data_IF_296920094019
#
_entry.id   IF_296920094019
#
_cell.length_a   1.000
_cell.length_b   1.000
_cell.length_c   1.000
_cell.angle_alpha   90.00
_cell.angle_beta   90.00
_cell.angle_gamma   90.00
#
_symmetry.space_group_name_H-M   'P 1'
#
loop_
_entity.id
_entity.type
_entity.pdbx_description
1 polymer ?
#
# COMPACT_ATOMS: atom_id res chain seq x y z
N UNK A 1 -34.12 -57.37 32.03
CA UNK A 1 -34.00 -56.12 32.20
C UNK A 1 -32.63 -55.47 31.98
N UNK A 2 -32.66 -55.48 30.79
CA UNK A 2 -31.67 -55.07 30.36
C UNK A 2 -30.87 -53.11 30.92
N UNK A 3 -30.06 -53.18 31.55
CA UNK A 3 -28.93 -51.87 32.10
C UNK A 3 -28.97 -51.16 31.61
N UNK A 4 -29.49 -49.99 30.85
CA UNK A 4 -29.58 -49.11 29.63
C UNK A 4 -28.28 -48.51 30.09
N UNK A 5 -26.73 -48.47 29.87
CA UNK A 5 -25.54 -47.69 30.63
C UNK A 5 -25.61 -46.55 29.94
N UNK A 6 -25.77 -45.46 31.30
CA UNK A 6 -25.59 -44.12 31.03
C UNK A 6 -24.90 -42.98 30.55
N UNK A 7 -23.24 -44.18 30.77
CA UNK A 7 -22.14 -43.91 30.09
C UNK A 7 -22.15 -43.77 28.96
N UNK A 8 -22.83 -44.38 27.88
CA UNK A 8 -22.96 -44.74 26.77
C UNK A 8 -23.50 -43.40 25.92
N UNK A 9 -24.58 -42.99 26.72
CA UNK A 9 -25.64 -41.77 26.14
C UNK A 9 -24.81 -40.19 26.37
N UNK A 10 -23.81 -40.34 27.31
CA UNK A 10 -23.25 -39.35 27.68
C UNK A 10 -21.84 -38.95 26.94
N UNK A 11 -21.33 -40.05 26.39
CA UNK A 11 -20.38 -39.96 24.86
C UNK A 11 -20.60 -39.95 23.65
N UNK A 12 -22.17 -40.15 23.60
CA UNK A 12 -23.07 -39.94 22.65
C UNK A 12 -23.32 -38.80 22.32
N UNK A 13 -23.62 -37.88 23.56
CA UNK A 13 -24.11 -36.37 23.20
C UNK A 13 -23.25 -34.98 22.99
N UNK A 14 -22.07 -35.79 24.04
CA UNK A 14 -20.64 -35.39 23.61
C UNK A 14 -19.94 -35.44 22.38
N UNK A 15 -19.98 -36.60 21.59
CA UNK A 15 -19.76 -36.63 20.21
C UNK A 15 -20.57 -35.85 19.23
N UNK A 16 -21.96 -35.53 19.27
CA UNK A 16 -22.66 -34.83 18.85
C UNK A 16 -22.55 -33.70 19.03
N UNK A 17 -22.25 -32.89 19.99
CA UNK A 17 -21.82 -31.82 20.15
C UNK A 17 -20.81 -31.06 19.99
N UNK A 18 -19.83 -31.73 20.28
CA UNK A 18 -18.16 -31.65 19.72
C UNK A 18 -18.44 -31.90 17.60
N UNK A 19 -19.34 -32.89 17.14
CA UNK A 19 -19.45 -32.79 15.75
C UNK A 19 -20.61 -31.71 15.31
N UNK A 20 -20.99 -31.22 15.92
CA UNK A 20 -21.65 -30.08 15.88
C UNK A 20 -21.30 -28.51 15.79
N UNK A 21 -20.21 -28.36 17.01
CA UNK A 21 -19.45 -27.10 17.17
C UNK A 21 -18.67 -27.11 15.78
N UNK A 22 -18.06 -28.39 15.19
CA UNK A 22 -17.31 -28.57 14.19
C UNK A 22 -17.67 -27.89 12.81
N UNK A 23 -18.76 -28.11 12.72
CA UNK A 23 -19.48 -28.03 11.36
C UNK A 23 -19.64 -26.66 11.31
N UNK A 24 -20.11 -26.01 12.61
CA UNK A 24 -20.55 -24.44 12.64
C UNK A 24 -18.92 -23.87 12.42
N UNK A 25 -17.79 -24.32 13.02
CA UNK A 25 -16.29 -23.52 13.15
C UNK A 25 -15.90 -23.85 11.48
N UNK A 26 -16.30 -24.98 10.40
CA UNK A 26 -16.13 -24.93 9.27
C UNK A 26 -16.56 -23.89 8.58
N UNK A 27 -18.29 -23.84 8.72
CA UNK A 27 -19.47 -22.93 8.29
C UNK A 27 -19.08 -21.79 7.91
N UNK A 28 -18.61 -21.58 9.44
CA UNK A 28 -18.16 -19.75 10.04
C UNK A 28 -16.83 -19.29 8.62
N UNK A 29 -15.69 -20.28 8.83
CA UNK A 29 -14.41 -20.29 8.23
C UNK A 29 -14.82 -20.32 6.30
N UNK A 30 -15.98 -20.81 5.78
CA UNK A 30 -15.72 -20.86 4.62
C UNK A 30 -16.72 -19.45 4.28
N UNK A 31 -17.56 -18.60 4.91
CA UNK A 31 -18.29 -17.81 4.76
C UNK A 31 -17.53 -16.36 4.94
N UNK A 32 -16.54 -16.50 6.03
CA UNK A 32 -15.62 -15.17 6.07
C UNK A 32 -14.96 -15.71 4.76
N UNK A 33 -14.00 -16.24 4.72
CA UNK A 33 -13.48 -16.46 3.10
C UNK A 33 -14.02 -15.69 1.66
N UNK A 34 -15.45 -16.44 1.70
CA UNK A 34 -16.16 -15.87 0.31
C UNK A 34 -16.38 -14.13 0.84
N UNK A 35 -16.67 -13.61 1.91
CA UNK A 35 -16.71 -11.94 2.28
C UNK A 35 -15.63 -11.36 1.75
N UNK A 36 -14.77 -11.84 1.62
CA UNK A 36 -13.17 -11.62 1.02
C UNK A 36 -12.83 -10.94 0.07
N UNK A 37 -13.48 -11.45 -1.22
CA UNK A 37 -14.15 -11.97 -2.61
C UNK A 37 -15.15 -10.57 -2.71
N UNK A 38 -14.22 -9.66 -3.91
CA UNK A 38 -15.04 -8.82 -4.14
C UNK A 38 -16.11 -8.85 -5.13
N UNK A 39 -17.45 -7.87 -4.68
CA UNK A 39 -18.71 -8.32 -5.28
C UNK A 39 -18.45 -8.36 -6.66
N UNK A 40 -18.16 -7.49 -7.70
CA UNK A 40 -17.47 -7.66 -8.73
C UNK A 40 -17.43 -9.08 -9.40
N UNK A 41 -16.85 -10.12 -8.28
CA UNK A 41 -16.68 -11.50 -8.63
C UNK A 41 -17.51 -12.41 -7.94
N UNK A 42 -18.80 -11.78 -7.41
CA UNK A 42 -20.04 -11.98 -7.01
C UNK A 42 -21.38 -11.44 -7.67
N UNK A 43 -21.15 -11.94 -8.97
CA UNK A 43 -22.68 -11.19 -9.66
C UNK A 43 -23.51 -12.45 -9.38
N UNK A 44 -24.59 -11.76 -9.05
CA UNK A 44 -25.81 -12.01 -9.01
C UNK A 44 -25.96 -12.78 -6.90
N UNK A 45 -27.24 -12.54 -6.84
CA UNK A 45 -27.59 -13.21 -5.52
C UNK A 45 -28.56 -14.58 -5.92
N UNK A 46 -27.34 -15.27 -6.89
CA UNK A 46 -28.22 -17.06 -6.71
C UNK A 46 -27.60 -17.81 -5.55
N UNK A 47 -28.24 -18.42 -5.13
CA UNK A 47 -27.64 -19.04 -4.21
C UNK A 47 -26.80 -20.48 -4.68
N UNK A 48 -25.58 -19.59 -5.04
CA UNK A 48 -24.72 -20.48 -5.64
C UNK A 48 -24.42 -21.81 -4.48
N UNK A 49 -23.97 -23.19 -4.89
CA UNK A 49 -23.41 -24.04 -4.33
C UNK A 49 -22.44 -23.92 -3.29
N UNK A 50 -21.60 -24.15 -2.22
CA UNK A 50 -20.77 -23.89 -1.41
C UNK A 50 -19.63 -24.62 -2.06
N UNK A 51 -19.31 -25.73 -3.09
CA UNK A 51 -18.41 -25.92 -3.74
C UNK A 51 -17.95 -24.80 -4.93
N UNK A 52 -18.81 -24.23 -5.63
CA UNK A 52 -18.97 -23.13 -6.80
C UNK A 52 -18.58 -22.31 -6.20
N UNK A 53 -18.77 -21.74 -4.91
CA UNK A 53 -18.35 -20.47 -4.27
C UNK A 53 -16.83 -20.45 -4.03
N UNK A 54 -16.55 -21.92 -3.47
CA UNK A 54 -14.86 -21.93 -3.28
C UNK A 54 -14.09 -22.28 -4.53
N UNK A 55 -15.00 -21.98 -5.71
CA UNK A 55 -14.06 -22.34 -7.23
C UNK A 55 -13.78 -20.73 -7.33
N UNK A 56 -14.59 -20.21 -7.01
CA UNK A 56 -14.49 -18.69 -7.27
C UNK A 56 -13.43 -17.93 -6.26
N UNK A 57 -13.30 -18.49 -5.14
CA UNK A 57 -12.28 -17.97 -4.07
C UNK A 57 -11.26 -18.46 -4.75
N UNK A 58 -10.91 -19.71 -5.44
CA UNK A 58 -9.57 -19.68 -5.68
C UNK A 58 -9.66 -19.18 -7.30
N UNK A 59 -10.13 -18.98 -7.84
CA UNK A 59 -10.02 -18.36 -9.36
C UNK A 59 -9.41 -16.44 -9.00
N UNK A 60 -10.10 -16.21 -8.02
CA UNK A 60 -9.88 -14.47 -7.08
C UNK A 60 -8.64 -15.31 -6.88
N UNK A 61 -7.92 -15.92 -6.37
CA UNK A 61 -6.20 -15.90 -5.46
C UNK A 61 -5.59 -15.90 -6.67
N UNK A 62 -6.07 -16.46 -7.65
CA UNK A 62 -5.12 -17.35 -8.86
C UNK A 62 -4.91 -16.06 -9.81
N UNK A 63 -6.17 -15.06 -10.24
CA UNK A 63 -5.52 -13.66 -10.50
C UNK A 63 -5.16 -12.36 -9.67
N UNK A 64 -5.23 -12.86 -8.29
CA UNK A 64 -4.64 -11.80 -7.59
C UNK A 64 -3.26 -11.92 -7.82
N UNK A 65 -2.73 -13.72 -7.62
CA UNK A 65 -1.25 -14.04 -8.07
C UNK A 65 -0.74 -13.64 -9.31
N UNK A 66 -1.39 -13.55 -10.16
CA UNK A 66 -1.05 -13.06 -11.47
C UNK A 66 -0.95 -11.49 -11.87
N UNK A 67 -1.87 -11.17 -11.35
CA UNK A 67 -2.00 -9.62 -10.88
C UNK A 67 -0.34 -9.04 -10.09
N UNK A 68 -0.27 -9.54 -9.18
CA UNK A 68 1.01 -8.91 -8.22
C UNK A 68 2.36 -9.25 -9.48
N UNK A 69 2.11 -10.42 -9.88
CA UNK A 69 3.40 -10.90 -10.87
C UNK A 69 3.65 -10.24 -11.93
N UNK A 70 2.51 -9.34 -12.91
CA UNK A 70 2.37 -8.09 -13.84
C UNK A 70 3.01 -6.94 -12.85
N UNK A 71 2.57 -7.27 -12.07
CA UNK A 71 2.87 -5.23 -11.36
C UNK A 71 4.28 -5.67 -10.80
N UNK A 72 4.59 -6.75 -10.51
CA UNK A 72 6.53 -6.79 -10.52
C UNK A 72 7.06 -7.08 -11.50
N UNK A 73 6.83 -7.15 -12.73
CA UNK A 73 7.81 -7.30 -14.06
C UNK A 73 7.50 -5.40 -14.42
N UNK A 74 6.28 -5.40 -14.49
CA UNK A 74 6.08 -3.57 -14.87
C UNK A 74 6.87 -2.67 -14.18
N UNK A 75 6.97 -3.24 -13.12
CA UNK A 75 7.69 -1.95 -11.73
C UNK A 75 9.89 -2.32 -12.08
N UNK A 76 10.24 -3.70 -12.46
CA UNK A 76 11.34 -3.97 -12.43
C UNK A 76 11.68 -3.56 -14.30
N UNK A 77 10.38 -3.37 -15.17
CA UNK A 77 10.93 -2.90 -16.26
C UNK A 77 10.84 -1.27 -16.47
N UNK A 78 9.99 -0.89 -16.19
CA UNK A 78 10.42 1.03 -15.28
C UNK A 78 11.92 1.24 -14.79
N UNK A 79 11.98 0.07 -13.85
CA UNK A 79 13.60 0.66 -13.33
C UNK A 79 14.69 0.41 -13.99
N UNK A 80 14.89 -0.84 -14.66
CA UNK A 80 15.55 -0.91 -15.81
C UNK A 80 15.74 0.11 -17.43
N UNK A 81 14.72 0.19 -17.53
CA UNK A 81 14.59 1.52 -18.34
C UNK A 81 15.24 2.45 -18.24
N UNK A 82 14.88 3.42 -16.74
CA UNK A 82 15.47 3.93 -16.36
C UNK A 82 16.94 4.00 -16.18
N UNK A 83 17.37 3.23 -15.71
CA UNK A 83 18.73 2.58 -15.63
C UNK A 83 19.63 3.04 -16.74
N UNK A 84 18.88 2.51 -18.20
CA UNK A 84 19.46 2.20 -19.41
C UNK A 84 19.79 3.25 -20.30
N UNK A 85 18.17 4.30 -19.95
CA UNK A 85 18.43 5.45 -20.81
C UNK A 85 19.35 6.77 -20.22
N UNK A 86 20.58 6.22 -20.21
CA UNK A 86 21.78 7.07 -19.82
C UNK A 86 22.06 7.93 -18.97
N UNK A 87 23.25 7.44 -18.39
CA UNK A 87 24.22 7.87 -17.52
C UNK A 87 23.75 7.31 -16.23
N UNK A 88 24.82 6.50 -15.50
CA UNK A 88 24.97 6.20 -14.13
C UNK A 88 25.83 7.74 -13.59
N UNK A 89 24.76 8.65 -12.70
CA UNK A 89 25.25 9.71 -12.32
C UNK A 89 25.21 10.49 -13.07
N UNK A 90 24.19 11.13 -13.93
CA UNK A 90 23.54 12.35 -14.15
C UNK A 90 21.89 12.04 -14.57
N UNK A 91 21.56 12.09 -13.35
CA UNK A 91 19.97 11.74 -12.92
C UNK A 91 19.66 13.37 -12.36
N UNK A 92 19.22 14.06 -13.29
CA UNK A 92 18.66 15.60 -12.65
C UNK A 92 17.92 14.85 -11.82
N UNK A 93 17.91 15.70 -10.76
CA UNK A 93 17.31 15.63 -9.48
C UNK A 93 15.57 15.79 -9.81
N UNK A 94 14.84 14.89 -9.38
CA UNK A 94 13.38 15.17 -9.77
C UNK A 94 12.85 16.07 -8.64
N UNK A 95 12.08 17.12 -8.63
CA UNK A 95 11.37 17.20 -7.79
C UNK A 95 10.07 17.31 -8.05
N UNK A 96 8.91 17.24 -7.07
CA UNK A 96 7.57 17.23 -7.56
C UNK A 96 7.36 17.66 -6.12
N UNK A 97 5.84 18.30 -6.73
CA UNK A 97 5.10 18.99 -5.50
C UNK A 97 4.14 18.87 -5.58
N UNK A 98 3.30 18.50 -4.56
CA UNK A 98 1.54 17.82 -4.84
C UNK A 98 1.42 18.49 -3.98
N UNK A 99 0.16 19.50 -4.10
CA UNK A 99 -0.92 19.98 -3.02
C UNK A 99 -1.80 18.99 -2.43
N UNK A 100 -2.11 19.17 -1.07
CA UNK A 100 -3.28 18.38 -0.43
C UNK A 100 -3.80 19.14 0.70
N UNK A 101 -4.87 19.98 0.35
CA UNK A 101 -5.72 21.04 0.91
C UNK A 101 -4.84 21.66 1.37
N UNK A 102 -4.43 22.04 2.91
CA UNK A 102 -4.24 22.91 3.65
C UNK A 102 -2.11 22.36 3.93
N UNK A 103 -1.86 20.82 3.10
CA UNK A 103 -0.35 20.46 3.23
C UNK A 103 0.36 20.39 2.11
N UNK A 104 1.03 20.30 2.15
CA UNK A 104 2.38 19.80 0.61
C UNK A 104 3.09 19.13 1.15
N UNK A 105 3.09 18.16 -0.03
CA UNK A 105 4.14 17.01 -0.14
C UNK A 105 5.11 17.21 -0.97
N UNK A 106 6.23 17.27 -0.80
CA UNK A 106 7.58 17.75 -1.72
C UNK A 106 8.21 16.14 -1.56
N UNK A 107 8.52 15.64 -2.91
CA UNK A 107 9.07 14.94 -3.30
C UNK A 107 10.38 15.14 -3.91
N UNK A 108 11.58 14.88 -3.22
CA UNK A 108 13.16 15.02 -4.27
C UNK A 108 13.37 13.87 -3.73
N UNK A 109 13.89 13.32 -5.45
CA UNK A 109 14.64 12.37 -5.68
C UNK A 109 15.87 12.38 -6.42
N UNK A 110 17.20 12.08 -5.82
CA UNK A 110 18.43 12.39 -6.19
C UNK A 110 19.13 10.88 -6.12
N UNK A 111 20.40 11.29 -6.64
CA UNK A 111 21.55 10.37 -6.79
C UNK A 111 22.11 10.20 -5.55
N UNK A 112 23.09 8.74 -5.26
CA UNK A 112 23.41 8.80 -3.98
C UNK A 112 25.04 9.45 -3.93
N UNK A 113 25.09 10.35 -5.04
CA UNK A 113 26.30 11.31 -5.56
C UNK A 113 26.23 12.49 -4.85
N UNK A 114 24.65 12.88 -4.86
CA UNK A 114 24.34 14.52 -4.80
C UNK A 114 24.73 15.02 -3.08
N UNK A 115 25.10 16.25 -3.11
CA UNK A 115 25.24 16.80 -1.88
C UNK A 115 24.77 17.90 -1.13
N UNK A 116 22.99 17.89 -1.76
CA UNK A 116 22.63 19.13 -1.02
C UNK A 116 21.89 18.69 0.07
N UNK A 117 21.92 19.79 1.10
CA UNK A 117 21.43 19.58 2.38
C UNK A 117 19.98 19.42 2.84
N UNK A 118 19.86 18.20 3.66
CA UNK A 118 17.95 18.57 3.93
C UNK A 118 17.59 19.59 4.67
N UNK A 119 18.18 20.58 5.67
CA UNK A 119 18.18 21.68 5.84
C UNK A 119 18.34 22.79 5.11
N UNK A 120 19.12 22.99 3.89
CA UNK A 120 18.75 23.47 2.51
C UNK A 120 16.83 23.61 2.25
N UNK A 121 16.67 22.46 2.07
CA UNK A 121 15.71 22.28 1.60
C UNK A 121 14.36 22.78 2.60
N UNK A 122 14.77 22.71 3.83
CA UNK A 122 13.88 23.18 4.68
C UNK A 122 13.75 24.77 5.36
N UNK A 123 14.83 25.37 5.22
CA UNK A 123 14.99 26.42 4.91
C UNK A 123 14.37 27.30 3.95
N UNK A 124 14.22 26.36 2.27
CA UNK A 124 13.53 27.17 1.37
C UNK A 124 11.73 26.96 1.97
N UNK A 125 11.75 26.24 2.43
CA UNK A 125 9.91 25.96 2.57
C UNK A 125 9.69 26.75 3.58
N UNK A 126 10.62 26.93 4.72
CA UNK A 126 9.97 28.10 5.43
C UNK A 126 10.48 28.80 5.39
N UNK A 127 11.21 29.86 3.96
CA UNK A 127 11.17 30.78 3.45
C UNK A 127 9.64 31.16 3.21
N UNK A 128 9.01 30.23 2.66
CA UNK A 128 8.16 30.29 1.88
C UNK A 128 6.53 29.92 2.73
N UNK A 129 6.95 30.37 4.22
CA UNK A 129 5.99 29.95 4.86
C UNK A 129 5.05 28.72 5.45
N UNK A 130 6.04 27.59 4.88
CA UNK A 130 5.80 26.26 5.07
C UNK A 130 6.51 25.88 6.22
N UNK A 131 5.89 25.02 7.04
CA UNK A 131 6.66 24.33 8.01
C UNK A 131 6.30 22.69 7.42
N UNK A 132 7.47 22.43 7.80
CA UNK A 132 7.68 20.71 7.82
C UNK A 132 7.50 20.02 9.23
N UNK A 133 6.50 19.26 8.63
CA UNK A 133 5.91 17.97 9.65
C UNK A 133 6.34 16.79 10.00
N UNK A 134 6.74 16.30 8.87
CA UNK A 134 7.53 14.81 8.76
C UNK A 134 8.26 14.55 7.15
N UNK A 135 9.12 14.02 7.91
CA UNK A 135 10.25 13.78 6.90
C UNK A 135 10.53 12.07 6.62
N UNK A 136 10.09 11.74 5.45
CA UNK A 136 10.58 10.69 5.56
C UNK A 136 11.98 10.21 4.09
N UNK A 137 12.48 9.53 4.50
CA UNK A 137 13.82 8.62 3.56
C UNK A 137 13.94 7.74 3.50
N UNK A 138 13.98 7.11 2.01
CA UNK A 138 14.55 6.10 1.74
C UNK A 138 15.18 5.69 0.43
N UNK A 139 15.87 4.55 0.87
CA UNK A 139 17.01 4.40 -0.47
C UNK A 139 16.56 3.73 -1.41
N UNK A 140 16.25 3.21 -2.63
CA UNK A 140 15.92 2.31 -3.70
C UNK A 140 16.39 2.08 -5.33
N UNK A 141 17.75 1.52 -4.89
CA UNK A 141 18.54 0.99 -6.00
C UNK A 141 19.52 2.41 -5.52
N UNK A 142 20.00 3.00 -6.75
CA UNK A 142 20.91 3.85 -6.59
C UNK A 142 20.18 5.80 -6.06
N UNK A 143 19.38 5.52 -5.73
CA UNK A 143 18.41 6.97 -5.70
C UNK A 143 17.97 7.02 -3.84
N UNK A 144 18.11 8.19 -3.59
CA UNK A 144 17.42 8.62 -2.32
C UNK A 144 16.06 8.94 -2.95
N UNK A 145 14.95 8.68 -2.01
CA UNK A 145 14.10 9.44 -2.37
C UNK A 145 13.40 10.08 -0.66
N UNK A 146 13.27 11.66 -0.56
CA UNK A 146 13.41 12.43 -0.01
C UNK A 146 11.54 12.87 -0.19
N UNK A 147 11.06 12.55 0.64
CA UNK A 147 9.48 13.14 0.86
C UNK A 147 9.17 13.67 2.21
N UNK A 148 8.80 15.05 2.05
CA UNK A 148 8.55 16.27 3.31
C UNK A 148 7.29 15.90 3.18
N UNK A 149 6.70 15.88 4.47
CA UNK A 149 5.38 16.79 4.51
C UNK A 149 5.41 18.02 5.11
N UNK A 150 4.71 18.50 4.52
CA UNK A 150 4.53 20.13 4.96
C UNK A 150 3.53 21.12 5.07
N UNK A 151 3.57 22.08 6.05
CA UNK A 151 2.32 22.43 5.89
C UNK A 151 2.01 24.16 6.15
N UNK A 152 1.29 24.76 5.43
CA UNK A 152 0.87 26.13 5.39
C UNK A 152 1.05 26.83 6.55
N UNK A 153 1.73 27.41 7.50
CA UNK A 153 1.63 28.25 8.75
C UNK A 153 0.30 29.37 8.86
N UNK A 154 -0.05 29.77 7.53
CA UNK A 154 -0.64 31.22 6.97
C UNK A 154 -1.69 30.81 6.33
N UNK A 155 -2.55 30.13 5.46
CA UNK A 155 -3.75 29.57 4.56
C UNK A 155 -4.18 30.96 4.08
N UNK A 156 -4.09 32.35 4.57
CA UNK A 156 -4.34 33.46 4.00
C UNK A 156 -3.38 34.01 2.67
N UNK A 157 -2.15 33.72 3.28
CA UNK A 157 -1.31 34.49 2.01
C UNK A 157 -1.14 32.85 1.31
N UNK A 158 -1.60 32.98 -0.17
CA UNK A 158 -1.20 31.61 -0.81
C UNK A 158 0.11 30.88 -1.02
N UNK A 159 0.36 30.09 -1.19
CA UNK A 159 1.93 29.46 -1.40
C UNK A 159 1.98 29.56 -2.49
N UNK A 160 3.29 30.25 -2.92
CA UNK A 160 3.81 29.99 -4.47
C UNK A 160 4.52 28.68 -4.71
N UNK A 161 3.79 27.70 -4.70
CA UNK A 161 4.29 26.29 -4.90
C UNK A 161 5.40 26.75 -6.56
N UNK A 162 5.54 27.20 -7.36
CA UNK A 162 6.52 27.68 -8.43
C UNK A 162 7.67 28.63 -7.91
N UNK A 163 7.39 28.97 -7.09
CA UNK A 163 9.06 29.64 -6.41
C UNK A 163 9.38 28.34 -5.73
N UNK A 164 9.04 27.81 -4.91
CA UNK A 164 9.38 26.68 -4.11
C UNK A 164 9.89 25.59 -5.29
N UNK A 165 9.38 25.23 -6.36
CA UNK A 165 9.51 24.22 -7.52
C UNK A 165 11.50 24.83 -7.81
N UNK A 166 10.97 26.18 -8.29
CA UNK A 166 12.63 26.84 -9.05
C UNK A 166 13.74 27.14 -7.79
N UNK A 167 13.34 27.40 -6.65
CA UNK A 167 14.63 27.09 -5.66
C UNK A 167 15.15 25.89 -5.40
N UNK A 168 14.42 24.54 -5.30
CA UNK A 168 14.59 23.38 -5.09
C UNK A 168 15.03 22.75 -6.32
N UNK A 169 14.67 23.28 -7.09
CA UNK A 169 15.55 22.84 -8.60
C UNK A 169 16.68 23.68 -8.67
N UNK A 170 17.05 24.29 -8.18
CA UNK A 170 18.55 25.01 -8.28
C UNK A 170 19.19 23.97 -7.45
N UNK A 171 18.83 24.45 -6.05
CA UNK A 171 19.75 23.77 -4.84
C UNK A 171 19.70 22.08 -5.41
N UNK A 172 18.97 21.59 -6.33
CA UNK A 172 19.22 20.25 -6.59
C UNK A 172 20.79 20.17 -7.61
N UNK A 173 20.20 21.24 -8.36
CA UNK A 173 21.03 21.24 -10.01
C UNK A 173 22.40 21.40 -9.28
N UNK A 174 22.77 22.32 -8.67
CA UNK A 174 24.37 22.65 -8.01
C UNK A 174 24.95 21.65 -6.95
#
# INVERSE_FOLDING_TARGET
MESYNASDATTKLDRKTTERNRRIRMKSSILELISLVPQQFNPSKERLSPKDQLHRVTAYITQLRERVEKLKKMKEMLINKFNTSGIPGSGIPVVKITEIGSNLEVVLVTGLSKKFGLHEVILVLHGQGVEVVSISISTMADRIYHILHAQVKMPRIGVDTLIIYDRLQKLCLD
#
